data_IF_898885193084
#
_entry.id   IF_898885193084
#
_cell.length_a   1.000
_cell.length_b   1.000
_cell.length_c   1.000
_cell.angle_alpha   90.00
_cell.angle_beta   90.00
_cell.angle_gamma   90.00
#
_symmetry.space_group_name_H-M   'P 1'
#
loop_
_entity.id
_entity.type
_entity.pdbx_description
1 polymer ?
#
# COMPACT_ATOMS: atom_id res chain seq x y z
N UNK A 1 -8.90 -9.19 27.53
CA UNK A 1 -9.63 -8.40 26.45
C UNK A 1 -9.94 -8.78 25.37
N UNK A 2 -8.60 -8.63 25.04
CA UNK A 2 -8.21 -9.24 23.40
C UNK A 2 -8.46 -10.04 23.07
N UNK A 3 -8.16 -11.52 23.63
CA UNK A 3 -8.28 -12.80 23.27
C UNK A 3 -9.82 -13.23 23.35
N UNK A 4 -10.98 -12.75 23.79
CA UNK A 4 -11.85 -12.98 23.93
C UNK A 4 -12.44 -12.05 22.46
N UNK A 5 -11.49 -10.65 22.11
CA UNK A 5 -12.14 -10.59 21.20
C UNK A 5 -11.73 -11.16 19.51
N UNK A 6 -10.47 -12.03 19.68
CA UNK A 6 -10.13 -12.68 18.30
C UNK A 6 -10.76 -13.87 18.49
N UNK A 7 -11.93 -14.20 19.87
CA UNK A 7 -12.78 -15.73 19.92
C UNK A 7 -13.69 -15.12 19.27
N UNK A 8 -14.47 -13.81 19.62
CA UNK A 8 -15.48 -13.26 19.00
C UNK A 8 -15.30 -12.78 17.59
N UNK A 9 -14.20 -12.70 16.93
CA UNK A 9 -14.16 -12.43 15.56
C UNK A 9 -14.33 -13.65 14.78
N UNK A 10 -13.29 -15.10 15.26
CA UNK A 10 -13.13 -16.20 14.50
C UNK A 10 -14.64 -16.72 14.77
N UNK A 11 -15.30 -16.54 16.09
CA UNK A 11 -16.55 -17.23 16.16
C UNK A 11 -17.66 -16.82 14.75
N UNK A 12 -18.10 -15.47 15.28
CA UNK A 12 -18.41 -14.31 13.94
C UNK A 12 -18.25 -15.07 12.27
N UNK A 13 -16.82 -15.08 12.50
CA UNK A 13 -16.14 -15.45 10.68
C UNK A 13 -16.87 -16.97 10.61
N UNK A 14 -16.57 -17.51 11.76
CA UNK A 14 -17.63 -19.50 11.59
C UNK A 14 -18.65 -19.13 11.09
N UNK A 15 -19.48 -18.37 12.16
CA UNK A 15 -21.06 -18.11 11.82
C UNK A 15 -21.29 -17.90 10.36
N UNK A 16 -20.44 -16.67 10.23
CA UNK A 16 -20.93 -16.24 8.96
C UNK A 16 -20.59 -17.52 7.49
N UNK A 17 -19.39 -18.31 7.65
CA UNK A 17 -19.48 -19.33 6.69
C UNK A 17 -20.64 -20.22 5.78
N UNK A 18 -21.73 -20.49 6.97
CA UNK A 18 -22.86 -21.42 6.22
C UNK A 18 -23.56 -20.33 5.17
N UNK A 19 -23.94 -19.05 5.79
CA UNK A 19 -24.35 -17.94 4.79
C UNK A 19 -23.63 -17.67 3.22
N UNK A 20 -22.16 -17.92 3.23
CA UNK A 20 -21.68 -17.93 2.20
C UNK A 20 -21.63 -19.19 1.65
N UNK A 21 -21.49 -20.37 2.26
CA UNK A 21 -21.81 -21.68 1.74
C UNK A 21 -23.22 -21.62 0.97
N UNK A 22 -24.36 -21.70 1.67
CA UNK A 22 -25.42 -21.68 1.22
C UNK A 22 -25.84 -20.58 0.40
N UNK A 23 -25.19 -19.70 -0.37
CA UNK A 23 -25.49 -18.48 -1.43
C UNK A 23 -26.22 -17.44 -0.33
N UNK A 24 -26.31 -17.36 0.33
CA UNK A 24 -27.22 -16.70 1.35
C UNK A 24 -26.47 -14.81 1.56
N UNK A 25 -25.10 -14.98 1.04
CA UNK A 25 -24.55 -13.59 0.98
C UNK A 25 -24.29 -13.63 -0.40
N UNK A 26 -23.55 -12.45 -1.12
CA UNK A 26 -23.53 -11.89 -2.35
C UNK A 26 -21.95 -12.71 -2.68
N UNK A 27 -21.70 -13.48 -3.71
CA UNK A 27 -20.12 -14.13 -3.50
C UNK A 27 -19.09 -12.69 -3.52
N UNK A 28 -19.76 -11.60 -4.31
CA UNK A 28 -18.56 -10.07 -3.80
C UNK A 28 -18.34 -9.89 -2.80
N UNK A 29 -19.07 -10.19 -1.16
CA UNK A 29 -18.62 -10.56 0.07
C UNK A 29 -18.03 -11.10 0.70
N UNK A 30 -17.63 -12.35 0.08
CA UNK A 30 -16.95 -13.47 0.24
C UNK A 30 -15.85 -13.66 0.32
N UNK A 31 -15.43 -12.79 -0.30
CA UNK A 31 -13.81 -12.29 -0.43
C UNK A 31 -12.64 -11.53 0.83
N UNK A 32 -13.90 -10.06 0.60
CA UNK A 32 -13.47 -9.61 1.77
C UNK A 32 -13.62 -9.49 3.28
N UNK A 33 -15.09 -10.27 3.00
CA UNK A 33 -15.20 -11.06 4.80
C UNK A 33 -13.72 -11.88 5.08
N UNK A 34 -13.39 -12.80 4.03
CA UNK A 34 -12.71 -13.89 4.27
C UNK A 34 -11.33 -13.21 4.75
N UNK A 35 -10.81 -12.49 3.63
CA UNK A 35 -9.60 -11.46 4.37
C UNK A 35 -9.84 -10.58 5.52
N UNK A 36 -10.85 -9.88 5.91
CA UNK A 36 -11.14 -8.90 6.90
C UNK A 36 -11.19 -10.34 8.29
N UNK A 37 -11.55 -11.29 8.10
CA UNK A 37 -11.41 -12.30 9.30
C UNK A 37 -10.19 -12.64 9.60
N UNK A 38 -9.83 -13.42 8.17
CA UNK A 38 -8.02 -14.19 7.89
C UNK A 38 -7.06 -12.45 8.96
N UNK A 39 -7.49 -11.51 8.38
CA UNK A 39 -6.68 -10.45 8.39
C UNK A 39 -5.96 -10.16 10.78
N UNK A 40 -7.95 -10.16 10.33
CA UNK A 40 -7.94 -10.25 11.98
C UNK A 40 -7.84 -11.31 12.76
N UNK A 41 -7.54 -12.57 12.18
CA UNK A 41 -7.17 -13.71 12.85
C UNK A 41 -5.58 -13.48 13.12
N UNK A 42 -5.22 -13.41 12.05
CA UNK A 42 -3.69 -12.93 12.23
C UNK A 42 -3.23 -11.96 12.86
N UNK A 43 -3.57 -10.81 12.98
CA UNK A 43 -3.45 -9.78 14.24
C UNK A 43 -3.28 -9.84 15.18
N UNK A 44 -5.02 -10.73 15.89
CA UNK A 44 -4.64 -10.99 16.92
C UNK A 44 -4.38 -12.28 17.42
N UNK A 45 -3.77 -13.73 16.68
CA UNK A 45 -2.59 -14.00 16.75
C UNK A 45 -1.17 -13.27 17.72
N UNK A 46 -0.99 -12.81 16.73
CA UNK A 46 0.06 -12.07 16.59
C UNK A 46 -0.12 -10.97 17.97
N UNK A 47 -1.43 -10.14 18.66
CA UNK A 47 -1.10 -9.42 19.45
C UNK A 47 -1.36 -10.50 21.07
N UNK A 48 -2.00 -11.32 20.68
CA UNK A 48 -2.23 -12.39 21.99
C UNK A 48 -0.59 -12.96 22.77
N UNK A 49 0.28 -12.76 21.72
CA UNK A 49 1.26 -14.19 22.46
C UNK A 49 2.33 -12.48 23.16
N UNK A 50 2.36 -12.82 24.39
CA UNK A 50 3.50 -12.00 25.09
C UNK A 50 4.90 -12.54 24.46
N UNK A 51 5.87 -11.99 25.11
CA UNK A 51 7.38 -11.82 24.76
C UNK A 51 7.89 -13.35 25.05
N UNK A 52 7.69 -14.36 23.78
CA UNK A 52 8.58 -15.45 23.64
C UNK A 52 8.55 -16.71 22.47
N UNK A 53 7.67 -16.78 21.78
CA UNK A 53 7.88 -17.52 20.92
C UNK A 53 7.98 -16.96 19.67
N UNK A 54 8.29 -18.30 18.36
CA UNK A 54 8.59 -18.06 16.93
C UNK A 54 6.82 -18.56 16.46
N UNK A 55 6.50 -17.43 15.84
CA UNK A 55 5.06 -17.43 15.18
C UNK A 55 5.05 -17.35 13.79
N UNK A 56 6.13 -17.19 13.28
CA UNK A 56 6.75 -17.45 11.44
C UNK A 56 5.66 -18.59 11.15
N UNK A 57 6.33 -20.21 11.56
CA UNK A 57 5.41 -21.25 10.75
C UNK A 57 4.71 -21.49 10.59
N UNK A 58 3.45 -21.02 12.08
CA UNK A 58 2.29 -21.67 11.68
C UNK A 58 1.28 -20.38 11.31
N UNK A 59 1.35 -19.24 10.71
CA UNK A 59 0.75 -18.54 10.04
C UNK A 59 1.27 -18.76 9.20
N UNK A 60 2.67 -19.14 8.19
CA UNK A 60 2.59 -19.43 7.27
C UNK A 60 2.06 -20.35 6.71
N UNK A 61 1.69 -21.81 7.45
CA UNK A 61 1.26 -22.97 7.10
C UNK A 61 -0.72 -22.47 7.07
N UNK A 62 -0.98 -21.83 7.95
CA UNK A 62 -2.44 -21.62 8.43
C UNK A 62 -3.19 -20.56 6.19
N UNK A 63 -1.92 -19.73 5.86
CA UNK A 63 -2.19 -18.90 4.64
C UNK A 63 -2.12 -20.10 3.89
N UNK A 64 -1.55 -21.02 3.77
CA UNK A 64 -1.24 -22.31 2.57
C UNK A 64 -2.24 -23.64 2.72
N UNK A 65 -2.98 -23.49 3.92
CA UNK A 65 -4.60 -24.45 4.15
C UNK A 65 -5.16 -23.81 3.63
N UNK A 66 -5.31 -22.52 3.73
CA UNK A 66 -6.71 -21.76 3.37
C UNK A 66 -7.04 -21.37 1.87
N UNK A 67 -5.83 -21.37 1.15
CA UNK A 67 -5.37 -21.03 0.02
C UNK A 67 -5.82 -22.73 -1.03
N UNK A 68 -5.40 -23.17 -0.50
CA UNK A 68 -5.29 -25.32 -1.02
C UNK A 68 -7.14 -25.74 -0.77
N UNK A 69 -7.27 -25.14 0.25
CA UNK A 69 -9.11 -25.55 0.58
C UNK A 69 -10.15 -24.97 -0.30
N UNK A 70 -9.64 -23.72 -0.71
CA UNK A 70 -10.70 -22.66 -1.60
C UNK A 70 -10.62 -23.46 -3.20
N UNK A 71 -9.39 -23.76 -3.55
CA UNK A 71 -9.10 -24.65 -4.90
C UNK A 71 -9.76 -25.74 -5.40
N UNK A 72 -9.80 -26.58 -4.17
CA UNK A 72 -10.72 -27.65 -3.89
C UNK A 72 -12.32 -27.30 -4.21
N UNK A 73 -12.76 -26.96 -3.19
CA UNK A 73 -13.91 -26.23 -3.31
C UNK A 73 -15.10 -26.08 -4.49
N UNK A 74 -13.90 -25.07 -5.70
CA UNK A 74 -14.49 -24.71 -6.86
C UNK A 74 -14.90 -25.38 -7.73
N UNK A 75 -13.50 -26.87 -7.80
CA UNK A 75 -13.94 -27.28 -8.75
C UNK A 75 -14.71 -28.72 -8.51
N UNK A 76 -15.40 -28.76 -7.89
CA UNK A 76 -16.59 -29.96 -7.08
C UNK A 76 -18.28 -29.25 -7.59
N UNK A 77 -18.51 -27.92 -7.85
CA UNK A 77 -19.28 -26.68 -8.38
C UNK A 77 -20.12 -27.35 -9.79
N UNK A 78 -19.31 -27.73 -10.80
CA UNK A 78 -20.07 -27.05 -12.22
C UNK A 78 -20.04 -28.47 -13.18
N UNK A 79 -20.74 -29.29 -12.88
CA UNK A 79 -21.50 -30.10 -14.03
C UNK A 79 -20.87 -31.60 -14.79
N UNK A 80 -19.81 -30.43 -15.12
CA UNK A 80 -19.07 -31.44 -16.29
C UNK A 80 -17.66 -31.24 -16.19
N UNK A 81 -16.70 -32.10 -15.32
CA UNK A 81 -15.29 -31.94 -14.92
C UNK A 81 -14.40 -31.93 -15.30
N UNK A 82 -14.75 -32.40 -16.70
CA UNK A 82 -13.14 -32.72 -17.63
C UNK A 82 -12.78 -31.43 -18.71
N UNK A 83 -14.43 -31.04 -19.28
CA UNK A 83 -14.21 -29.76 -20.27
C UNK A 83 -14.20 -28.47 -20.03
N UNK A 84 -15.34 -28.50 -18.72
CA UNK A 84 -15.49 -27.14 -17.82
C UNK A 84 -14.35 -27.10 -16.75
N UNK A 85 -13.72 -27.89 -16.15
CA UNK A 85 -12.33 -27.97 -15.64
C UNK A 85 -11.31 -27.96 -16.86
N UNK A 86 -11.18 -28.12 -17.92
CA UNK A 86 -10.13 -27.93 -18.87
C UNK A 86 -9.82 -26.25 -19.56
N UNK A 87 -11.67 -25.59 -19.87
CA UNK A 87 -11.96 -24.53 -20.20
C UNK A 87 -11.49 -23.03 -19.11
N UNK A 88 -12.45 -24.03 -18.01
CA UNK A 88 -12.46 -23.16 -16.84
C UNK A 88 -11.22 -23.08 -15.91
N UNK A 89 -10.46 -24.10 -16.04
CA UNK A 89 -9.31 -24.11 -15.35
C UNK A 89 -8.04 -23.38 -15.99
N UNK A 90 -8.43 -23.07 -17.39
CA UNK A 90 -7.74 -22.58 -18.93
C UNK A 90 -7.44 -20.96 -18.21
N UNK A 91 -8.76 -20.66 -18.02
CA UNK A 91 -9.52 -19.35 -18.46
C UNK A 91 -9.07 -18.97 -16.80
N UNK A 92 -9.86 -19.84 -15.48
CA UNK A 92 -9.60 -19.27 -14.14
C UNK A 92 -8.21 -19.72 -13.63
N UNK A 93 -7.35 -20.30 -14.23
CA UNK A 93 -6.06 -20.43 -13.56
C UNK A 93 -5.43 -18.98 -14.43
N UNK A 94 -5.67 -18.94 -15.64
CA UNK A 94 -5.17 -17.72 -16.21
C UNK A 94 -5.34 -16.61 -15.71
N UNK A 95 -6.87 -16.29 -14.99
CA UNK A 95 -7.23 -15.35 -14.73
C UNK A 95 -6.97 -15.19 -13.15
N UNK A 96 -6.84 -16.43 -12.04
CA UNK A 96 -6.64 -17.22 -11.02
C UNK A 96 -5.11 -16.76 -10.96
N UNK A 97 -4.52 -16.88 -11.58
CA UNK A 97 -3.24 -17.12 -11.79
C UNK A 97 -2.57 -15.94 -11.81
N UNK A 98 -3.02 -14.77 -13.20
CA UNK A 98 -2.90 -13.10 -12.87
C UNK A 98 -3.44 -12.83 -11.67
N UNK A 99 -4.56 -12.84 -11.45
CA UNK A 99 -5.38 -11.83 -10.01
C UNK A 99 -4.66 -12.08 -8.88
N UNK A 100 -4.50 -13.50 -8.64
CA UNK A 100 -3.46 -13.91 -7.45
C UNK A 100 -2.15 -14.40 -7.39
N UNK A 101 -1.83 -14.76 -8.46
CA UNK A 101 -0.13 -14.91 -8.47
C UNK A 101 0.85 -13.56 -8.76
N UNK A 102 0.28 -12.61 -9.64
CA UNK A 102 0.77 -11.17 -9.44
C UNK A 102 1.25 -10.77 -8.09
N UNK A 103 -0.07 -10.33 -7.32
CA UNK A 103 0.24 -10.00 -6.09
C UNK A 103 1.27 -10.75 -5.27
N UNK A 104 1.58 -11.86 -5.41
CA UNK A 104 2.35 -12.50 -4.69
C UNK A 104 3.11 -12.57 -5.12
N UNK A 105 3.96 -12.42 -6.53
CA UNK A 105 4.73 -12.03 -7.04
C UNK A 105 5.92 -10.59 -6.58
N UNK A 106 4.73 -9.91 -6.09
CA UNK A 106 5.58 -8.73 -5.55
C UNK A 106 6.10 -8.59 -4.13
N UNK A 107 4.44 -9.13 -3.27
CA UNK A 107 4.07 -9.50 -1.96
C UNK A 107 5.38 -11.02 -1.10
N UNK A 108 5.76 -11.78 -2.02
CA UNK A 108 6.66 -12.11 -1.27
C UNK A 108 8.11 -11.84 -1.34
N UNK A 109 8.51 -10.93 -2.53
CA UNK A 109 9.75 -10.58 -2.13
C UNK A 109 10.15 -9.10 -1.03
N UNK A 110 8.65 -8.29 -0.92
CA UNK A 110 8.49 -7.46 0.08
C UNK A 110 8.65 -8.07 1.20
N UNK A 111 7.71 -9.46 1.47
CA UNK A 111 7.52 -9.85 2.83
C UNK A 111 9.07 -10.42 3.56
N UNK A 112 9.79 -11.34 2.03
CA UNK A 112 11.02 -11.66 2.07
C UNK A 112 11.94 -10.47 2.41
N UNK A 113 12.30 -9.13 2.23
CA UNK A 113 12.76 -8.18 3.30
C UNK A 113 12.63 -7.80 4.12
N UNK A 114 11.04 -7.53 4.34
CA UNK A 114 11.05 -7.23 5.75
C UNK A 114 11.22 -8.50 6.51
N UNK A 115 11.08 -10.08 7.02
CA UNK A 115 11.55 -10.76 7.72
C UNK A 115 13.16 -10.94 7.40
N UNK A 116 13.86 -10.37 6.26
CA UNK A 116 15.57 -10.31 6.52
C UNK A 116 15.93 -8.77 7.51
N UNK A 117 14.70 -7.84 7.69
CA UNK A 117 15.40 -6.55 8.25
C UNK A 117 14.82 -7.33 9.88
N UNK A 118 14.24 -7.71 10.14
CA UNK A 118 13.45 -8.78 11.34
C UNK A 118 14.92 -9.41 11.86
N UNK A 119 14.88 -10.21 10.32
CA UNK A 119 15.93 -11.56 11.63
C UNK A 119 17.37 -10.81 11.44
N UNK A 120 17.92 -9.87 10.92
CA UNK A 120 19.05 -9.06 11.32
C UNK A 120 19.06 -8.35 12.59
N UNK A 121 17.83 -8.01 13.29
CA UNK A 121 17.95 -7.64 13.96
C UNK A 121 17.82 -5.58 14.02
N UNK A 122 17.09 -5.05 12.85
CA UNK A 122 16.90 -3.80 12.67
C UNK A 122 16.53 -3.20 13.78
N UNK A 123 17.25 -2.65 14.38
CA UNK A 123 16.78 -1.38 15.85
C UNK A 123 15.70 -0.83 15.44
N UNK A 124 14.93 -0.56 16.66
CA UNK A 124 13.51 0.21 16.53
C UNK A 124 14.08 2.00 16.05
N UNK A 125 12.87 2.49 15.48
CA UNK A 125 13.30 3.77 14.62
C UNK A 125 14.01 4.44 16.16
N UNK A 126 14.99 5.47 16.09
CA UNK A 126 15.20 5.99 17.15
C UNK A 126 14.11 7.09 17.48
N UNK A 127 13.62 7.14 18.88
CA UNK A 127 12.39 7.60 19.56
C UNK A 127 13.28 8.90 20.04
N UNK A 128 13.06 10.09 19.14
CA UNK A 128 13.78 11.84 19.78
C UNK A 128 13.11 11.36 21.01
N UNK A 129 13.88 11.57 22.32
CA UNK A 129 13.02 11.90 23.79
C UNK A 129 13.00 12.90 23.88
N UNK A 130 12.07 13.73 22.95
CA UNK A 130 11.46 14.91 23.37
C UNK A 130 10.94 15.40 22.64
N UNK A 131 9.80 14.97 22.06
CA UNK A 131 8.73 15.41 20.77
C UNK A 131 7.55 16.37 21.74
N UNK A 132 8.03 17.86 21.09
CA UNK A 132 7.83 18.77 21.89
C UNK A 132 6.11 19.38 21.75
N UNK A 133 5.40 18.21 21.51
CA UNK A 133 3.75 17.97 21.61
C UNK A 133 3.33 19.16 20.01
N UNK A 134 4.49 19.02 19.04
CA UNK A 134 4.45 20.00 18.04
C UNK A 134 3.90 18.92 17.08
N UNK A 135 3.23 19.41 15.98
CA UNK A 135 3.17 18.49 14.71
C UNK A 135 4.48 18.45 14.21
N UNK A 136 5.33 19.09 13.72
CA UNK A 136 6.17 19.37 13.30
C UNK A 136 7.03 18.63 13.54
N UNK A 137 7.22 17.61 15.16
CA UNK A 137 8.31 16.86 15.47
C UNK A 137 7.38 15.58 15.15
N UNK A 138 6.59 15.12 14.99
CA UNK A 138 5.98 14.41 14.64
C UNK A 138 6.33 12.75 13.59
N UNK A 139 7.04 13.21 12.42
CA UNK A 139 7.54 13.07 11.60
C UNK A 139 9.13 11.90 12.12
N UNK A 140 9.35 12.90 13.14
CA UNK A 140 10.73 12.28 13.97
C UNK A 140 10.60 10.81 14.61
N UNK A 141 9.30 9.85 14.65
CA UNK A 141 8.55 9.25 15.21
C UNK A 141 7.23 8.73 14.58
N UNK A 142 8.18 7.14 13.84
CA UNK A 142 7.24 6.85 12.86
C UNK A 142 6.08 5.90 13.51
N UNK A 143 5.40 5.69 14.15
CA UNK A 143 4.24 5.60 15.23
C UNK A 143 3.46 6.43 14.90
N UNK A 144 3.83 7.62 15.76
CA UNK A 144 2.99 8.84 16.06
C UNK A 144 2.64 9.21 14.52
N UNK A 145 3.53 9.48 13.85
CA UNK A 145 3.65 9.87 12.38
C UNK A 145 2.54 8.50 11.42
N UNK A 146 3.01 7.90 11.83
CA UNK A 146 1.86 6.75 10.91
C UNK A 146 0.63 6.94 11.50
N UNK A 147 0.13 6.88 12.59
CA UNK A 147 -1.87 7.35 13.04
C UNK A 147 -1.89 8.88 12.41
N UNK A 148 -0.60 9.91 12.43
CA UNK A 148 -1.16 10.85 12.03
C UNK A 148 -1.50 11.33 10.58
N UNK A 149 -0.71 10.82 9.45
CA UNK A 149 -0.40 10.41 8.28
C UNK A 149 -1.86 9.12 8.05
N UNK A 150 -2.06 8.35 9.03
CA UNK A 150 -3.45 7.28 8.53
C UNK A 150 -4.22 8.34 8.42
N UNK A 151 -4.87 8.94 9.25
CA UNK A 151 -6.06 9.91 9.89
C UNK A 151 -6.06 11.01 9.00
N UNK A 152 -5.17 11.43 8.26
CA UNK A 152 -4.86 12.75 7.85
C UNK A 152 -5.80 12.54 6.59
N UNK A 153 -4.83 11.05 6.14
CA UNK A 153 -5.19 9.82 4.53
C UNK A 153 -6.44 9.76 4.81
N UNK A 154 -7.23 9.57 5.67
CA UNK A 154 -8.29 8.96 5.72
C UNK A 154 -9.36 9.90 6.13
N UNK A 155 -9.50 11.01 6.83
CA UNK A 155 -10.00 11.97 6.57
C UNK A 155 -10.16 12.60 5.39
N UNK A 156 -8.97 12.97 4.84
CA UNK A 156 -9.06 13.94 3.37
C UNK A 156 -9.82 13.37 2.43
N UNK A 157 -9.54 11.42 2.51
CA UNK A 157 -10.03 11.04 1.21
C UNK A 157 -11.63 10.71 1.29
N UNK A 158 -12.29 10.87 2.54
CA UNK A 158 -13.71 11.20 2.77
C UNK A 158 -14.34 12.43 2.61
N UNK A 159 -13.10 13.70 3.06
CA UNK A 159 -14.14 14.94 3.37
C UNK A 159 -13.60 15.76 2.81
N UNK A 160 -12.41 16.32 1.89
CA UNK A 160 -11.45 17.12 0.84
C UNK A 160 -12.26 16.69 -0.74
N UNK A 161 -11.93 18.13 -1.05
CA UNK A 161 -12.14 18.56 -2.17
C UNK A 161 -13.66 19.00 -2.57
N UNK A 162 -14.21 20.31 -2.98
CA UNK A 162 -15.33 20.82 -3.37
C UNK A 162 -16.41 20.78 -4.79
N UNK A 163 -15.19 20.26 -5.57
CA UNK A 163 -15.54 19.17 -7.50
C UNK A 163 -14.70 18.22 -7.41
N UNK A 164 -15.71 17.64 -8.07
CA UNK A 164 -15.49 16.05 -8.78
C UNK A 164 -13.50 15.97 -9.20
N UNK A 165 -13.06 17.16 -9.73
CA UNK A 165 -12.01 16.97 -10.71
C UNK A 165 -11.08 17.24 -9.55
N UNK A 166 -11.05 18.56 -8.53
CA UNK A 166 -10.47 18.71 -7.57
C UNK A 166 -10.09 17.37 -6.51
N UNK A 167 -11.29 16.55 -6.43
CA UNK A 167 -11.46 15.64 -5.64
C UNK A 167 -10.42 14.39 -6.52
N UNK A 168 -10.64 13.82 -7.69
CA UNK A 168 -9.94 13.00 -8.32
C UNK A 168 -8.52 12.97 -8.88
N UNK A 169 -8.33 14.18 -9.07
CA UNK A 169 -7.31 14.81 -9.80
C UNK A 169 -5.72 15.10 -9.18
N UNK A 170 -6.37 16.14 -7.36
CA UNK A 170 -5.32 16.72 -7.11
C UNK A 170 -5.40 16.42 -5.82
N UNK A 171 -6.60 16.34 -5.26
CA UNK A 171 -6.94 16.28 -3.53
C UNK A 171 -6.80 14.82 -3.26
N UNK A 172 -7.47 13.82 -3.47
CA UNK A 172 -7.20 12.36 -3.68
C UNK A 172 -6.03 11.48 -3.16
N UNK A 173 -5.25 12.02 -4.40
CA UNK A 173 -3.72 11.45 -4.44
C UNK A 173 -2.77 11.77 -3.19
N UNK A 174 -3.15 13.15 -2.84
CA UNK A 174 -2.01 13.35 -1.63
C UNK A 174 -2.90 12.72 -0.44
N UNK A 175 -3.81 12.62 -0.15
CA UNK A 175 -4.43 11.94 1.10
C UNK A 175 -4.79 10.07 1.13
N UNK A 176 -4.66 9.97 -0.05
CA UNK A 176 -4.35 8.45 -0.19
C UNK A 176 -2.70 7.84 -0.58
N UNK A 177 -1.93 8.66 -0.45
CA UNK A 177 -0.76 8.31 -0.22
C UNK A 177 -0.13 8.58 1.25
N UNK A 178 -0.82 9.40 2.01
CA UNK A 178 -0.44 9.82 3.51
C UNK A 178 -1.06 8.70 3.71
N UNK A 179 -2.21 7.69 3.47
CA UNK A 179 -2.88 6.80 4.22
C UNK A 179 -2.09 5.61 3.96
N UNK A 180 -1.35 5.23 2.84
CA UNK A 180 -0.64 4.48 2.69
C UNK A 180 0.58 4.79 3.58
N UNK A 181 1.28 5.71 3.34
CA UNK A 181 2.22 5.35 3.86
C UNK A 181 2.22 5.85 5.85
N UNK A 182 1.16 6.05 6.21
CA UNK A 182 0.55 6.03 7.62
C UNK A 182 0.96 4.52 7.93
N UNK A 183 0.09 3.38 6.95
CA UNK A 183 -0.40 1.98 7.50
C UNK A 183 1.66 1.46 7.02
N UNK A 184 2.02 2.26 6.54
CA UNK A 184 3.31 1.56 6.06
C UNK A 184 4.14 1.56 7.28
N UNK A 185 4.15 3.28 8.04
CA UNK A 185 4.92 3.63 8.75
C UNK A 185 4.78 2.28 10.29
N UNK A 186 3.21 2.37 10.31
CA UNK A 186 2.54 1.79 11.57
C UNK A 186 3.07 0.46 12.01
N UNK A 187 3.22 -0.44 10.70
CA UNK A 187 3.28 -1.87 10.52
C UNK A 187 5.40 -1.84 11.19
N UNK A 188 6.40 -0.80 10.43
CA UNK A 188 7.16 -0.79 10.35
C UNK A 188 7.73 -0.19 11.96
N UNK A 189 7.18 0.50 12.91
CA UNK A 189 7.39 0.80 14.01
C UNK A 189 6.91 -0.79 15.11
N UNK A 190 5.90 -1.02 14.31
CA UNK A 190 5.27 -2.26 15.25
C UNK A 190 6.46 -3.31 15.15
N UNK A 191 6.93 -3.41 14.21
CA UNK A 191 8.09 -4.46 13.50
C UNK A 191 9.58 -4.40 14.45
N UNK A 192 9.60 -2.92 14.52
CA UNK A 192 10.90 -2.65 15.51
C UNK A 192 12.00 -2.27 13.92
N UNK A 193 11.35 -2.32 13.13
CA UNK A 193 12.25 -1.95 11.83
C UNK A 193 12.60 -0.36 11.40
N UNK A 194 13.56 -0.32 10.41
CA UNK A 194 14.03 1.25 10.72
C UNK A 194 15.10 1.45 8.98
N UNK A 195 14.86 0.55 8.18
CA UNK A 195 15.82 0.32 7.44
C UNK A 195 14.73 1.43 6.22
N UNK A 196 15.98 1.80 5.32
CA UNK A 196 15.06 2.39 3.99
C UNK A 196 14.01 1.05 2.59
N UNK A 197 14.55 -0.21 3.01
CA UNK A 197 14.05 -1.18 2.35
C UNK A 197 12.94 -2.09 3.18
N UNK A 198 12.87 -1.88 4.70
CA UNK A 198 11.76 -2.32 5.31
C UNK A 198 10.55 -1.16 4.88
N UNK A 199 11.19 -0.06 4.63
CA UNK A 199 10.12 0.81 4.55
C UNK A 199 9.43 0.86 3.09
N UNK A 200 10.47 0.73 2.25
CA UNK A 200 9.86 0.45 0.46
C UNK A 200 9.16 -0.58 0.64
N UNK A 201 9.78 -1.37 1.26
CA UNK A 201 8.79 -3.27 1.25
C UNK A 201 7.47 -2.81 1.75
N UNK A 202 7.42 -2.40 3.09
CA UNK A 202 6.12 -2.05 3.48
C UNK A 202 5.36 -1.58 2.72
N UNK A 203 5.95 -0.05 2.32
CA UNK A 203 5.06 0.93 1.58
C UNK A 203 4.75 0.31 0.33
N UNK A 204 5.32 -0.27 -0.27
CA UNK A 204 4.83 -1.10 -1.61
C UNK A 204 3.73 -2.47 -1.34
N UNK A 205 3.82 -2.80 -0.25
CA UNK A 205 2.49 -3.98 0.49
C UNK A 205 1.24 -2.99 0.67
N UNK A 206 2.09 -2.13 1.29
CA UNK A 206 0.19 -1.22 1.77
C UNK A 206 -0.52 -0.20 0.36
N UNK A 207 0.46 -0.15 -0.39
CA UNK A 207 0.28 0.54 -1.53
C UNK A 207 -0.75 -0.58 -2.38
N UNK A 208 -0.02 -1.49 -2.88
CA UNK A 208 -0.93 -2.60 -3.12
C UNK A 208 -1.99 -3.29 -3.36
N UNK A 209 -2.48 -3.07 -1.71
CA UNK A 209 -3.35 -3.41 -0.96
C UNK A 209 -4.53 -2.89 -1.24
N UNK A 210 -4.36 -1.63 -1.37
CA UNK A 210 -4.80 -0.42 -1.92
C UNK A 210 -5.04 -0.41 -3.04
N UNK A 211 -4.14 -0.41 -4.33
CA UNK A 211 -4.45 -0.67 -5.71
C UNK A 211 -5.40 -1.57 -6.03
N UNK A 212 -5.14 -2.67 -5.32
CA UNK A 212 -6.00 -3.84 -5.63
C UNK A 212 -7.49 -3.56 -4.90
N UNK A 213 -7.71 -3.30 -3.65
CA UNK A 213 -9.36 -2.91 -3.57
C UNK A 213 -9.73 -1.70 -3.96
N UNK A 214 -9.08 -0.80 -4.72
CA UNK A 214 -9.65 0.59 -5.66
C UNK A 214 -9.93 0.25 -6.59
N UNK A 215 -9.18 -1.00 -7.63
CA UNK A 215 -9.61 -1.58 -8.81
C UNK A 215 -11.13 -2.77 -8.72
N UNK A 216 -10.92 -3.29 -7.52
CA UNK A 216 -12.14 -3.95 -7.04
C UNK A 216 -13.34 -3.14 -6.57
N UNK A 217 -13.08 -2.46 -5.90
CA UNK A 217 -14.56 -1.39 -5.55
C UNK A 217 -14.84 -0.91 -6.55
N UNK A 218 -13.76 0.51 -7.53
CA UNK A 218 -14.11 1.62 -8.39
C UNK A 218 -14.19 0.93 -9.63
N UNK A 219 -13.57 -0.01 -10.00
CA UNK A 219 -13.20 -0.34 -11.83
C UNK A 219 -13.44 -1.70 -11.90
N UNK A 220 -14.49 -2.41 -11.08
CA UNK A 220 -15.11 -3.80 -11.38
C UNK A 220 -15.12 -4.34 -13.17
N UNK A 221 -15.19 -3.27 -14.12
CA UNK A 221 -15.35 -3.35 -15.51
C UNK A 221 -13.96 -3.48 -16.55
N UNK A 222 -12.92 -2.71 -15.68
CA UNK A 222 -11.09 -2.56 -16.26
C UNK A 222 -10.94 -3.69 -16.55
N UNK A 223 -9.97 -3.89 -17.31
CA UNK A 223 -8.92 -5.26 -17.82
C UNK A 223 -8.32 -5.66 -16.80
N UNK A 224 -8.09 -6.87 -16.86
CA UNK A 224 -6.92 -7.24 -15.79
C UNK A 224 -6.15 -6.86 -15.83
N UNK A 225 -5.11 -6.30 -17.15
CA UNK A 225 -4.11 -5.89 -17.46
C UNK A 225 -3.81 -4.13 -16.45
N UNK A 226 -5.09 -3.62 -16.06
CA UNK A 226 -5.42 -2.52 -15.78
C UNK A 226 -5.33 -2.44 -13.97
N UNK A 227 -5.54 -3.55 -13.70
CA UNK A 227 -5.58 -4.19 -12.42
C UNK A 227 -4.18 -4.36 -12.40
N UNK A 228 -3.61 -4.85 -12.51
CA UNK A 228 -2.25 -5.00 -12.40
C UNK A 228 -1.67 -3.97 -12.23
N UNK A 229 -1.06 -2.86 -13.84
CA UNK A 229 -1.17 -1.47 -13.63
C UNK A 229 -0.95 -1.11 -12.23
N UNK A 230 -2.27 -0.67 -11.74
CA UNK A 230 -3.03 -0.12 -11.10
C UNK A 230 -2.15 -0.33 -9.10
N UNK A 231 -2.55 -1.41 -9.21
CA UNK A 231 -2.01 -2.23 -8.12
C UNK A 231 -0.29 -2.09 -7.99
N UNK A 232 0.03 -1.95 -8.92
CA UNK A 232 1.79 -1.73 -9.28
C UNK A 232 2.04 -0.13 -8.99
N UNK A 233 1.42 0.59 -9.60
CA UNK A 233 1.55 2.27 -9.57
C UNK A 233 0.99 2.23 -8.43
N UNK A 234 0.51 1.78 -7.35
CA UNK A 234 -0.37 2.64 -5.77
C UNK A 234 0.80 1.64 -4.90
N UNK A 235 1.64 0.60 -5.74
CA UNK A 235 2.58 0.22 -4.35
C UNK A 235 3.95 0.29 -4.62
N UNK A 236 4.13 1.11 -6.02
CA UNK A 236 5.39 2.02 -6.27
C UNK A 236 5.66 3.40 -5.92
N UNK A 237 4.60 4.02 -5.64
CA UNK A 237 4.27 5.45 -5.20
C UNK A 237 4.18 5.31 -3.54
N UNK A 238 3.59 4.43 -2.73
CA UNK A 238 4.00 4.54 -1.41
C UNK A 238 4.99 3.57 -0.68
N UNK A 239 5.58 2.81 -1.57
CA UNK A 239 7.27 2.45 -1.43
C UNK A 239 8.31 3.76 -1.51
N UNK A 240 7.89 4.07 -2.88
CA UNK A 240 8.85 5.71 -3.16
C UNK A 240 8.57 6.67 -1.80
N UNK A 241 7.22 7.02 -1.06
CA UNK A 241 7.21 7.36 -0.30
C UNK A 241 7.56 7.16 1.13
N UNK A 242 7.67 5.44 1.24
CA UNK A 242 8.82 4.55 2.65
C UNK A 242 10.09 4.98 2.46
N UNK A 243 10.65 4.79 1.19
CA UNK A 243 11.60 5.31 0.81
C UNK A 243 12.55 6.55 1.48
N UNK A 244 11.53 7.72 0.55
CA UNK A 244 12.07 9.17 0.98
C UNK A 244 11.70 9.66 2.34
N UNK A 245 10.73 8.77 2.75
CA UNK A 245 10.81 9.79 4.47
C UNK A 245 12.35 8.84 5.15
N UNK A 246 12.57 7.66 4.96
CA UNK A 246 13.96 7.56 5.44
C UNK A 246 15.13 8.10 5.48
N UNK A 247 14.90 8.49 3.75
CA UNK A 247 16.18 9.47 3.30
C UNK A 247 16.23 10.78 4.04
N UNK A 248 14.79 11.07 4.36
CA UNK A 248 14.84 13.15 4.99
C UNK A 248 15.23 12.96 6.72
N UNK A 249 14.73 12.04 6.90
CA UNK A 249 15.41 11.60 8.43
C UNK A 249 16.98 10.83 8.26
N UNK A 250 16.64 9.99 7.84
CA UNK A 250 18.69 9.76 7.86
C UNK A 250 19.78 10.97 7.91
N UNK A 251 18.66 12.10 6.78
CA UNK A 251 19.83 13.37 6.65
C UNK A 251 19.65 14.34 8.32
N UNK A 252 19.11 13.78 9.22
CA UNK A 252 18.87 14.59 10.07
C UNK A 252 17.76 16.09 9.84
N UNK A 253 17.38 16.10 8.76
CA UNK A 253 16.71 17.71 8.53
C UNK A 253 15.50 17.65 9.37
N UNK A 254 15.27 19.04 9.52
CA UNK A 254 14.19 19.34 10.26
C UNK A 254 13.00 18.45 10.17
N UNK A 255 12.57 18.76 11.41
CA UNK A 255 11.07 17.48 11.88
C UNK A 255 10.69 17.12 11.19
N UNK A 256 9.72 18.72 9.94
CA UNK A 256 8.98 18.76 9.73
C UNK A 256 8.70 18.87 8.14
N UNK A 257 9.66 18.30 8.03
CA UNK A 257 10.10 17.65 6.68
C UNK A 257 10.05 16.46 6.18
N UNK A 258 9.69 15.45 7.16
CA UNK A 258 8.72 14.31 6.60
C UNK A 258 7.43 14.54 6.38
N UNK A 259 6.94 15.54 6.18
CA UNK A 259 5.21 15.33 6.04
C UNK A 259 5.16 15.58 4.10
N UNK A 260 6.54 16.06 3.48
CA UNK A 260 6.96 15.71 2.37
C UNK A 260 7.08 15.04 1.73
N UNK A 261 7.61 13.87 2.57
CA UNK A 261 7.80 12.40 1.87
C UNK A 261 7.03 12.10 0.66
N UNK A 262 5.62 12.35 1.05
CA UNK A 262 4.76 11.75 -0.14
C UNK A 262 4.78 12.97 -1.60
N UNK A 263 5.06 13.65 -1.15
CA UNK A 263 5.31 14.54 -2.61
C UNK A 263 5.73 14.47 -4.17
N UNK A 264 6.61 13.51 -3.78
CA UNK A 264 7.15 13.00 -5.14
C UNK A 264 6.24 11.89 -5.65
N UNK A 265 5.69 11.23 -4.63
CA UNK A 265 4.67 10.04 -5.47
C UNK A 265 3.39 10.48 -5.76
N UNK A 266 2.95 11.28 -4.82
CA UNK A 266 1.45 12.38 -5.03
C UNK A 266 1.77 13.38 -6.11
N UNK A 267 2.96 13.95 -6.88
CA UNK A 267 3.00 15.02 -8.07
C UNK A 267 2.57 13.53 -9.29
N UNK A 268 3.67 12.42 -9.17
CA UNK A 268 3.41 11.73 -10.50
C UNK A 268 1.69 10.40 -10.59
N UNK A 269 1.36 10.36 -9.35
CA UNK A 269 -0.18 10.07 -9.17
C UNK A 269 -1.27 10.96 -9.47
N UNK A 270 -0.99 12.46 -9.22
CA UNK A 270 -2.03 13.77 -9.68
C UNK A 270 -2.13 13.27 -11.10
N UNK A 271 -0.91 13.40 -12.09
CA UNK A 271 -0.47 13.54 -13.40
C UNK A 271 -1.31 12.18 -13.74
N UNK A 272 -1.01 11.23 -13.37
CA UNK A 272 -1.90 10.06 -13.56
C UNK A 272 -3.01 9.90 -13.63
N UNK A 273 -3.73 10.77 -12.76
CA UNK A 273 -5.54 10.88 -12.78
C UNK A 273 -5.47 11.51 -13.29
N UNK A 274 -5.60 13.00 -13.68
CA UNK A 274 -5.45 14.36 -14.66
C UNK A 274 -5.42 13.27 -15.89
N UNK A 275 -4.38 12.96 -16.46
CA UNK A 275 -4.43 12.07 -17.62
C UNK A 275 -5.44 11.23 -17.96
N UNK A 276 -5.80 10.77 -16.40
CA UNK A 276 -6.51 9.59 -17.17
C UNK A 276 -8.17 9.94 -17.28
N UNK A 277 -8.40 11.26 -16.79
CA UNK A 277 -9.63 12.21 -16.76
C UNK A 277 -9.69 12.89 -18.25
N UNK A 278 -8.02 13.38 -19.02
CA UNK A 278 -8.49 13.76 -20.27
C UNK A 278 -8.19 12.88 -21.17
N UNK A 279 -7.89 11.53 -21.15
CA UNK A 279 -8.51 10.38 -21.68
C UNK A 279 -9.64 9.91 -21.78
N UNK A 280 -10.33 9.95 -21.00
CA UNK A 280 -12.04 9.62 -20.60
C UNK A 280 -12.68 10.42 -21.66
N UNK A 281 -12.18 12.44 -21.58
CA UNK A 281 -12.74 13.18 -21.86
C UNK A 281 -12.82 12.79 -23.40
N UNK A 282 -11.58 12.74 -23.95
CA UNK A 282 -10.92 12.43 -25.06
C UNK A 282 -11.56 11.53 -26.42
N UNK A 283 -11.99 10.57 -25.10
CA UNK A 283 -12.93 9.11 -25.77
C UNK A 283 -14.50 9.56 -25.81
N UNK A 284 -14.88 9.93 -24.97
CA UNK A 284 -16.06 10.72 -24.87
C UNK A 284 -16.40 11.69 -26.43
N UNK A 285 -15.05 12.48 -26.39
CA UNK A 285 -15.75 12.79 -27.91
C UNK A 285 -15.42 12.58 -28.56
N UNK A 286 -15.26 11.72 -28.65
CA UNK A 286 -14.23 10.44 -29.93
C UNK A 286 -13.50 11.12 -30.93
N UNK A 287 -12.14 11.79 -29.85
CA UNK A 287 -11.47 12.06 -30.43
C UNK A 287 -10.11 11.54 -30.66
N UNK A 288 -10.47 10.45 -29.77
CA UNK A 288 -9.61 9.14 -29.46
C UNK A 288 -10.24 7.78 -29.78
N UNK A 289 -9.95 6.93 -30.65
CA UNK A 289 -10.35 5.53 -30.98
C UNK A 289 -10.20 5.05 -29.64
N UNK A 290 -11.30 3.96 -29.88
CA UNK A 290 -10.90 2.99 -28.90
C UNK A 290 -10.15 1.97 -28.43
N UNK A 291 -9.20 2.09 -27.83
CA UNK A 291 -7.83 0.76 -28.17
C UNK A 291 -7.16 1.17 -26.96
N UNK A 292 -6.19 0.28 -26.72
CA UNK A 292 -5.06 0.26 -25.21
C UNK A 292 -4.25 1.29 -24.71
N UNK A 293 -5.05 2.53 -24.85
CA UNK A 293 -3.95 3.59 -24.99
C UNK A 293 -4.12 4.06 -23.24
N UNK A 294 -5.20 3.93 -22.39
CA UNK A 294 -5.30 4.01 -21.08
C UNK A 294 -3.69 2.94 -20.68
N UNK A 295 -4.14 1.45 -20.94
CA UNK A 295 -2.99 0.63 -20.25
C UNK A 295 -1.79 1.70 -20.84
N UNK A 296 -1.43 1.66 -21.79
CA UNK A 296 -0.08 2.16 -21.88
C UNK A 296 0.05 3.40 -21.41
N UNK A 297 -0.35 4.19 -21.34
CA UNK A 297 -0.54 5.79 -20.34
C UNK A 297 -0.08 5.28 -18.71
N UNK A 298 -1.03 3.93 -18.57
CA UNK A 298 -1.01 4.41 -16.93
C UNK A 298 0.47 3.57 -16.73
N UNK A 299 1.30 2.59 -17.51
CA UNK A 299 2.17 1.97 -17.75
C UNK A 299 3.46 3.11 -17.72
N UNK A 300 3.42 4.22 -18.18
CA UNK A 300 4.38 4.99 -18.36
C UNK A 300 4.53 5.91 -17.20
N UNK A 301 3.63 5.95 -16.35
CA UNK A 301 3.59 6.68 -15.36
C UNK A 301 4.17 5.18 -13.77
N UNK A 302 3.85 3.90 -14.35
CA UNK A 302 4.54 3.10 -13.48
C UNK A 302 6.04 2.67 -13.17
N UNK A 303 6.81 3.18 -14.99
CA UNK A 303 7.91 3.12 -15.06
C UNK A 303 8.58 4.28 -14.24
N UNK A 304 7.68 5.08 -14.31
CA UNK A 304 8.65 7.04 -13.81
C UNK A 304 8.59 6.88 -12.32
N UNK A 305 7.93 6.33 -11.58
CA UNK A 305 7.81 5.78 -10.30
C UNK A 305 8.50 5.00 -10.21
N UNK A 306 8.78 3.79 -10.60
CA UNK A 306 10.17 2.65 -10.88
C UNK A 306 11.46 3.73 -10.69
N UNK A 307 11.55 4.50 -12.05
CA UNK A 307 12.95 5.12 -12.31
C UNK A 307 13.25 6.21 -11.46
N UNK A 308 12.24 6.54 -10.75
CA UNK A 308 12.29 7.81 -9.41
C UNK A 308 12.89 6.58 -8.11
N UNK A 309 12.13 5.84 -7.78
CA UNK A 309 12.26 4.69 -6.77
C UNK A 309 13.86 4.48 -6.66
N UNK A 310 14.53 4.40 -7.75
CA UNK A 310 15.84 3.56 -8.36
C UNK A 310 16.43 4.74 -7.86
N UNK A 311 16.43 5.83 -8.81
CA UNK A 311 17.14 7.13 -8.43
C UNK A 311 16.92 7.77 -7.00
N UNK A 312 16.00 7.73 -5.83
CA UNK A 312 16.13 8.14 -4.72
C UNK A 312 17.12 7.27 -4.11
N UNK A 313 17.12 5.82 -4.39
CA UNK A 313 17.73 4.79 -4.01
C UNK A 313 19.28 4.73 -4.26
N UNK A 314 19.67 4.90 -5.11
CA UNK A 314 21.04 5.31 -5.31
C UNK A 314 21.26 6.59 -5.81
N UNK A 315 20.92 7.33 -5.36
CA UNK A 315 21.32 9.13 -5.58
C UNK A 315 20.32 9.94 -5.03
N UNK A 316 19.67 9.85 -3.69
CA UNK A 316 18.90 10.17 -2.37
C UNK A 316 19.33 12.07 -2.86
N UNK A 317 20.22 12.51 -2.61
CA UNK A 317 20.65 13.97 -2.62
C UNK A 317 19.62 15.11 -3.79
N UNK A 318 19.76 14.55 -4.47
CA UNK A 318 18.91 15.75 -5.27
C UNK A 318 17.17 15.59 -4.91
N UNK A 319 16.61 14.65 -4.85
CA UNK A 319 15.47 14.34 -4.90
C UNK A 319 14.76 15.03 -2.90
N UNK A 320 15.99 14.93 -2.30
CA UNK A 320 16.29 15.37 -0.50
C UNK A 320 16.18 16.98 -0.43
N UNK A 321 17.27 17.44 -1.61
CA UNK A 321 17.39 18.67 -1.33
C UNK A 321 16.53 19.28 -1.78
N UNK A 322 16.00 19.19 -2.99
CA UNK A 322 14.81 19.60 -3.77
C UNK A 322 13.67 19.93 -2.33
N UNK A 323 13.14 18.67 -1.33
CA UNK A 323 12.32 18.83 -0.22
C UNK A 323 12.55 19.75 0.43
N UNK A 324 14.21 19.55 1.14
CA UNK A 324 14.97 20.65 1.99
C UNK A 324 14.76 22.33 1.75
N UNK A 325 14.58 22.31 -0.17
CA UNK A 325 14.38 23.71 -0.42
C UNK A 325 13.19 24.16 0.03
N UNK A 326 12.23 23.27 -0.55
CA UNK A 326 10.52 23.47 0.00
C UNK A 326 10.58 23.93 0.99
N UNK A 327 11.00 22.94 2.35
CA UNK A 327 10.31 23.21 3.28
C UNK A 327 10.98 24.85 4.07
N UNK A 328 11.89 24.61 3.55
CA UNK A 328 12.59 26.52 4.07
C UNK A 328 11.55 27.18 3.38
N UNK A 329 11.62 27.36 1.88
CA UNK A 329 10.49 28.69 1.38
C UNK A 329 9.35 28.42 1.97
N UNK A 330 8.43 27.89 2.34
CA UNK A 330 7.17 27.37 2.73
C UNK A 330 7.35 28.04 4.17
N UNK A 331 8.40 27.80 4.83
CA UNK A 331 8.43 28.38 6.53
C UNK A 331 9.35 29.61 6.43
N UNK A 332 9.07 30.62 4.91
CA UNK A 332 10.13 31.69 5.47
C UNK A 332 11.63 31.94 5.35
N UNK A 333 12.30 30.73 5.05
CA UNK A 333 13.85 31.19 5.65
C UNK A 333 14.61 30.64 4.86
N UNK A 334 14.26 31.53 3.37
CA UNK A 334 14.95 31.73 2.89
C UNK A 334 16.41 32.01 2.39
N UNK A 335 16.87 32.51 3.48
CA UNK A 335 18.11 33.24 3.27
C UNK A 335 19.22 32.39 4.75
N UNK A 336 19.01 31.66 4.87
CA UNK A 336 19.69 30.65 5.63
C UNK A 336 20.72 30.15 5.08
N UNK A 337 21.61 30.25 4.54
CA UNK A 337 22.68 30.06 4.01
C UNK A 337 22.69 28.31 3.83
N UNK A 338 22.93 27.59 2.74
CA UNK A 338 23.06 25.87 2.88
C UNK A 338 24.34 25.55 3.61
N UNK A 339 24.31 25.21 5.41
CA UNK A 339 25.10 24.68 6.11
C UNK A 339 25.21 23.89 5.21
N UNK A 340 26.35 23.53 4.42
CA UNK A 340 26.41 22.02 3.34
C UNK A 340 27.75 21.70 4.55
N UNK A 341 27.21 20.83 5.66
CA UNK A 341 28.05 20.22 6.26
C UNK A 341 28.99 19.69 5.22
N UNK A 342 29.86 19.63 5.44
CA UNK A 342 30.88 19.49 4.58
C UNK A 342 31.68 18.13 5.01
N UNK A 343 30.89 17.02 3.88
CA UNK A 343 31.30 15.73 4.31
C UNK A 343 32.60 15.33 4.35
N UNK A 344 32.84 14.30 5.07
CA UNK A 344 34.58 13.96 5.40
C UNK A 344 35.01 13.66 4.00
#
# INVERSE_FOLDING_TARGET
MMHVLAALVFALGLALLPAVLTGRLPGSLAGPIYVTLFSATVLVGWLGQGEGHPAVPATAAGVLAGGLGWGFLQGTTMGDPGQAVAGAWSSTVSAFAIETTWPLLVAIPAGLVVLVGVARGEGPLPTEEGTRGRLEDLPGRADLFGVAALGLGVAGTLFAGSTLLEKVAVVAPIFEEYAKLGVALLVLAALGLSSGASAYALGMLSGLAFGLLEHAVTYPGESQLMHVVRGLFHGLAAGLSGLVYVRLRDRELAPGTGWFAIVPAAIVHAANNVSAVFLAFARATRTLPSGPVSETFSLVFVLALLALAVRVWVRPGPTVDVIEEWWHRLNGEIDRPRVLKAGP
#
